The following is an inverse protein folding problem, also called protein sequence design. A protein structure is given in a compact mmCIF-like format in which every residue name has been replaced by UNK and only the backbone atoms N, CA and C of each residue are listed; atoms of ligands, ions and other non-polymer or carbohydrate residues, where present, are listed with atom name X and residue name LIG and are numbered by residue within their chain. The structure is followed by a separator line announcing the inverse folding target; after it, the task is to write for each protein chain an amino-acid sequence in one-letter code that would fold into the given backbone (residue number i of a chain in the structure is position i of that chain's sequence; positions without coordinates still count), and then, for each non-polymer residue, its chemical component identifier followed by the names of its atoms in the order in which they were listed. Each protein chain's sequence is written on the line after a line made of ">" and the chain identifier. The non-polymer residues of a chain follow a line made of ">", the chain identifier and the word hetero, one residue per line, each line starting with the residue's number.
data_IF_178166108230
#
_entry.id   IF_178166108230
#
_cell.length_a   1.000
_cell.length_b   1.000
_cell.length_c   1.000
_cell.angle_alpha   90.00
_cell.angle_beta   90.00
_cell.angle_gamma   90.00
#
_symmetry.space_group_name_H-M   'P 1'
#
loop_
_entity.id
_entity.type
_entity.pdbx_description
1 polymer ?
#
# COMPACT_ATOMS: atom_id res chain seq x y z
N UNK A 1 -26.24 -20.29 -1.84
CA UNK A 1 -25.06 -21.37 -1.85
C UNK A 1 -24.32 -21.64 -3.21
N UNK A 2 -23.44 -20.74 -4.21
CA UNK A 2 -23.64 -20.59 -5.17
C UNK A 2 -21.86 -20.78 -5.69
N UNK A 3 -21.69 -22.03 -6.12
CA UNK A 3 -20.09 -21.89 -6.60
C UNK A 3 -20.21 -21.36 -8.35
N UNK A 4 -19.19 -20.54 -8.70
CA UNK A 4 -19.41 -19.70 -10.01
C UNK A 4 -18.05 -20.58 -10.94
N UNK A 5 -18.35 -20.28 -11.64
CA UNK A 5 -17.66 -20.26 -12.85
C UNK A 5 -17.64 -19.57 -14.20
N UNK A 6 -16.09 -19.33 -14.78
CA UNK A 6 -16.79 -17.97 -15.60
C UNK A 6 -16.52 -18.66 -17.06
N UNK A 7 -16.23 -18.39 -18.14
CA UNK A 7 -15.87 -19.00 -19.59
C UNK A 7 -14.22 -18.94 -19.59
N UNK A 8 -13.45 -19.70 -19.87
CA UNK A 8 -11.68 -20.19 -20.08
C UNK A 8 -11.73 -19.38 -20.38
N UNK A 9 -10.88 -18.47 -20.33
CA UNK A 9 -9.86 -17.50 -21.20
C UNK A 9 -9.01 -16.60 -20.88
N UNK A 10 -7.95 -17.59 -19.56
CA UNK A 10 -6.62 -16.72 -19.27
C UNK A 10 -5.94 -17.89 -20.00
N UNK A 11 -4.77 -17.80 -20.69
CA UNK A 11 -3.80 -18.55 -21.26
C UNK A 11 -2.46 -18.61 -20.20
N UNK A 12 -2.06 -20.02 -20.28
CA UNK A 12 -1.00 -20.68 -19.19
C UNK A 12 -1.27 -21.88 -19.47
N UNK A 13 -0.12 -22.23 -19.23
CA UNK A 13 0.46 -23.98 -19.34
C UNK A 13 0.07 -24.90 -20.17
N UNK A 14 -0.06 -24.28 -22.08
CA UNK A 14 -0.65 -24.99 -23.43
C UNK A 14 -1.98 -24.81 -23.11
N UNK A 15 -2.51 -24.23 -21.98
CA UNK A 15 -4.56 -24.51 -22.41
C UNK A 15 -4.98 -23.22 -22.09
N UNK A 16 -5.74 -22.63 -21.72
CA UNK A 16 -7.04 -21.70 -21.14
C UNK A 16 -7.63 -21.78 -20.05
N UNK A 17 -7.66 -21.09 -18.76
CA UNK A 17 -8.03 -21.42 -17.72
C UNK A 17 -9.73 -20.44 -17.21
N UNK A 18 -10.66 -20.86 -16.58
CA UNK A 18 -11.57 -20.75 -16.02
C UNK A 18 -11.45 -19.98 -14.63
N UNK A 19 -12.05 -19.52 -13.88
CA UNK A 19 -12.12 -19.21 -12.16
C UNK A 19 -13.25 -19.75 -11.53
N UNK A 20 -13.56 -20.43 -10.72
CA UNK A 20 -14.12 -21.28 -9.96
C UNK A 20 -14.24 -20.26 -8.61
N UNK A 21 -15.41 -19.62 -7.82
CA UNK A 21 -15.29 -19.09 -6.81
C UNK A 21 -16.75 -19.31 -6.15
N UNK A 22 -16.66 -18.85 -5.32
CA UNK A 22 -17.92 -18.83 -4.14
C UNK A 22 -18.37 -17.67 -3.95
N UNK A 23 -19.39 -17.08 -3.47
CA UNK A 23 -20.06 -16.16 -3.50
C UNK A 23 -20.59 -15.61 -1.97
N UNK A 24 -20.12 -16.75 -1.07
CA UNK A 24 -20.80 -17.21 0.38
C UNK A 24 -19.63 -17.74 1.26
N UNK A 25 -18.81 -18.64 0.78
CA UNK A 25 -17.77 -18.23 1.85
C UNK A 25 -16.43 -19.47 1.06
N UNK A 26 -15.31 -19.14 1.54
CA UNK A 26 -14.27 -20.32 0.99
C UNK A 26 -14.19 -21.68 1.74
N UNK A 27 -14.99 -22.19 2.79
CA UNK A 27 -15.56 -23.77 2.94
C UNK A 27 -16.28 -24.18 1.53
N UNK A 28 -17.17 -23.52 1.18
CA UNK A 28 -17.79 -24.19 0.59
C UNK A 28 -17.25 -24.00 -0.51
N UNK A 29 -16.25 -23.00 -1.33
CA UNK A 29 -15.92 -23.29 -1.94
C UNK A 29 -14.56 -24.91 -2.64
N UNK A 30 -13.93 -25.24 -1.29
CA UNK A 30 -13.12 -26.07 -1.03
C UNK A 30 -14.21 -27.34 -0.71
N UNK A 31 -15.21 -27.47 -0.47
CA UNK A 31 -15.76 -28.27 -0.24
C UNK A 31 -16.36 -28.79 -1.95
N UNK A 32 -16.32 -27.87 -2.92
CA UNK A 32 -17.65 -28.69 -3.89
C UNK A 32 -15.61 -28.81 -4.37
N UNK A 33 -14.57 -27.79 -4.82
CA UNK A 33 -13.47 -28.25 -5.19
C UNK A 33 -12.86 -30.07 -4.73
N UNK A 34 -12.80 -30.36 -3.50
CA UNK A 34 -12.51 -31.16 -3.49
C UNK A 34 -13.33 -32.59 -3.65
N UNK A 35 -14.55 -32.42 -3.79
CA UNK A 35 -15.80 -33.72 -4.61
C UNK A 35 -15.44 -33.23 -6.24
N UNK A 36 -15.00 -32.53 -6.31
CA UNK A 36 -14.77 -32.80 -7.87
C UNK A 36 -13.28 -32.96 -8.38
N UNK A 37 -12.53 -32.84 -7.49
CA UNK A 37 -11.43 -33.93 -7.42
C UNK A 37 -10.02 -32.74 -8.19
N UNK A 38 -10.62 -31.44 -7.75
CA UNK A 38 -9.90 -30.27 -8.23
C UNK A 38 -8.33 -29.92 -6.96
N UNK A 39 -7.20 -30.09 -7.33
CA UNK A 39 -6.44 -29.74 -6.52
C UNK A 39 -6.33 -29.20 -5.81
N UNK A 40 -5.47 -28.97 -4.73
CA UNK A 40 -5.51 -27.75 -4.29
C UNK A 40 -4.72 -26.88 -4.43
N UNK A 41 -3.65 -27.33 -4.83
CA UNK A 41 -2.82 -26.67 -5.74
C UNK A 41 -3.21 -25.67 -6.86
N UNK A 42 -4.21 -25.60 -7.30
CA UNK A 42 -5.53 -24.87 -8.03
C UNK A 42 -5.62 -23.94 -7.69
N UNK A 43 -6.07 -23.51 -6.08
CA UNK A 43 -6.29 -22.60 -5.89
C UNK A 43 -5.79 -21.26 -5.32
N UNK A 44 -5.55 -20.36 -5.73
CA UNK A 44 -5.27 -18.94 -5.76
C UNK A 44 -5.95 -17.77 -4.67
N UNK A 45 -5.98 -18.25 -3.47
CA UNK A 45 -6.69 -17.21 -2.08
C UNK A 45 -8.55 -17.61 -2.12
N UNK A 46 -8.65 -17.11 -3.66
CA UNK A 46 -10.09 -16.45 -3.39
C UNK A 46 -10.99 -16.70 -4.45
N UNK A 47 -10.36 -18.15 -5.69
CA UNK A 47 -10.97 -18.73 -6.48
C UNK A 47 -9.85 -20.14 -6.87
N UNK A 48 -10.28 -20.73 -7.50
CA UNK A 48 -9.39 -22.24 -7.92
C UNK A 48 -9.29 -22.00 -9.82
N UNK A 49 -8.62 -22.00 -10.16
CA UNK A 49 -7.59 -22.25 -11.44
C UNK A 49 -8.41 -23.74 -11.99
N UNK A 50 -9.05 -23.34 -13.31
CA UNK A 50 -10.03 -24.72 -14.04
C UNK A 50 -9.61 -24.73 -15.14
N UNK A 51 -8.49 -25.28 -15.83
CA UNK A 51 -8.06 -25.41 -17.42
C UNK A 51 -9.91 -25.88 -18.06
N UNK A 52 -9.62 -25.62 -19.06
CA UNK A 52 -10.86 -25.68 -19.73
C UNK A 52 -11.64 -27.26 -20.13
N UNK A 53 -11.21 -28.03 -20.14
CA UNK A 53 -11.49 -29.67 -20.19
C UNK A 53 -12.06 -29.45 -19.21
N UNK A 54 -12.26 -29.61 -17.77
CA UNK A 54 -13.02 -29.38 -16.55
C UNK A 54 -14.13 -28.34 -16.79
N UNK A 55 -14.20 -27.51 -17.27
CA UNK A 55 -15.31 -26.48 -17.35
C UNK A 55 -16.04 -27.18 -17.15
N UNK A 56 -16.60 -28.03 -18.08
CA UNK A 56 -17.80 -29.17 -18.36
C UNK A 56 -18.71 -29.51 -17.32
N UNK A 57 -17.59 -30.60 -17.17
CA UNK A 57 -17.43 -31.32 -15.56
C UNK A 57 -18.18 -30.48 -14.60
N UNK A 58 -17.64 -29.33 -14.00
CA UNK A 58 -18.00 -28.66 -12.89
C UNK A 58 -19.30 -28.25 -13.24
N UNK A 59 -19.76 -27.60 -14.24
CA UNK A 59 -20.94 -27.28 -14.28
C UNK A 59 -21.77 -28.30 -14.34
N UNK A 60 -21.79 -29.48 -15.03
CA UNK A 60 -22.62 -30.49 -14.50
C UNK A 60 -22.58 -31.21 -13.02
N UNK A 61 -21.74 -30.73 -12.22
CA UNK A 61 -21.55 -30.93 -10.70
C UNK A 61 -22.46 -30.11 -9.79
N UNK A 62 -22.57 -28.62 -10.36
CA UNK A 62 -24.05 -27.86 -9.90
C UNK A 62 -23.14 -26.75 -9.49
N UNK A 63 -21.67 -25.85 -10.95
CA UNK A 63 -21.17 -25.15 -10.65
C UNK A 63 -21.76 -24.10 -11.77
N UNK A 64 -22.39 -22.68 -11.48
CA UNK A 64 -23.42 -21.94 -11.98
C UNK A 64 -22.32 -21.37 -12.85
N UNK A 65 -22.72 -21.49 -14.16
CA UNK A 65 -22.13 -20.61 -15.42
C UNK A 65 -22.32 -19.12 -15.12
N UNK A 66 -21.16 -18.24 -15.50
CA UNK A 66 -21.69 -17.00 -15.11
C UNK A 66 -20.44 -15.78 -16.21
N UNK A 67 -20.66 -14.85 -16.41
CA UNK A 67 -19.65 -14.12 -17.26
C UNK A 67 -18.19 -13.98 -16.41
N UNK A 68 -17.27 -14.00 -16.93
CA UNK A 68 -16.15 -12.91 -16.39
C UNK A 68 -16.59 -11.67 -15.14
N UNK A 69 -17.46 -10.97 -16.00
CA UNK A 69 -17.88 -9.79 -15.13
C UNK A 69 -18.71 -10.02 -14.25
N UNK A 70 -19.47 -10.24 -14.59
CA UNK A 70 -20.33 -10.95 -13.12
C UNK A 70 -19.98 -11.84 -12.56
N UNK A 71 -18.80 -12.96 -12.61
CA UNK A 71 -17.88 -13.48 -11.51
C UNK A 71 -17.44 -12.44 -10.04
N UNK A 72 -16.78 -11.43 -11.04
CA UNK A 72 -15.81 -10.47 -10.36
C UNK A 72 -16.53 -9.39 -9.75
N UNK A 73 -17.99 -8.83 -9.86
CA UNK A 73 -18.96 -8.40 -8.89
C UNK A 73 -19.14 -9.52 -7.74
N UNK A 74 -19.65 -10.47 -8.15
CA UNK A 74 -20.07 -11.43 -7.01
C UNK A 74 -19.43 -11.53 -5.90
N UNK A 75 -17.85 -11.67 -6.32
CA UNK A 75 -16.54 -12.66 -5.50
C UNK A 75 -16.03 -10.94 -4.87
N UNK A 76 -16.44 -9.72 -5.45
CA UNK A 76 -16.22 -8.43 -5.25
C UNK A 76 -17.39 -8.26 -3.63
N UNK A 77 -18.31 -8.13 -4.49
CA UNK A 77 -19.41 -8.53 -3.25
C UNK A 77 -19.35 -9.28 -2.26
N UNK A 78 -19.16 -9.98 -2.18
CA UNK A 78 -18.89 -11.48 -0.88
C UNK A 78 -17.64 -11.18 -0.27
N UNK A 79 -16.55 -9.92 -0.04
CA UNK A 79 -15.84 -9.65 0.66
C UNK A 79 -15.01 -10.75 0.40
N UNK A 80 -15.09 -11.63 -0.08
CA UNK A 80 -13.94 -12.97 -0.04
C UNK A 80 -12.90 -12.39 -1.02
N UNK A 81 -12.50 -11.52 -2.32
CA UNK A 81 -12.01 -11.13 -3.30
C UNK A 81 -10.65 -10.61 -2.46
N UNK A 82 -9.65 -11.39 -3.10
CA UNK A 82 -8.20 -10.84 -2.60
C UNK A 82 -7.20 -10.44 -3.42
N UNK A 83 -7.30 -8.83 -3.78
CA UNK A 83 -7.14 -8.36 -5.48
C UNK A 83 -5.58 -8.30 -5.07
N UNK A 84 -5.18 -8.11 -6.29
CA UNK A 84 -3.85 -8.31 -6.66
C UNK A 84 -3.01 -7.72 -6.20
N UNK A 85 -2.94 -6.38 -5.82
CA UNK A 85 -2.18 -5.62 -4.73
C UNK A 85 -1.95 -6.14 -3.33
N UNK A 86 -3.07 -7.14 -2.94
CA UNK A 86 -3.13 -7.90 -1.57
C UNK A 86 -2.29 -8.76 -1.40
N UNK A 87 -1.55 -9.01 -2.40
CA UNK A 87 -0.61 -10.07 -2.38
C UNK A 87 1.14 -9.63 -2.13
N UNK A 88 1.30 -9.78 -0.82
CA UNK A 88 2.76 -9.65 -0.63
C UNK A 88 3.86 -10.39 -1.53
N UNK A 89 3.54 -11.33 -1.68
CA UNK A 89 5.07 -11.57 -2.44
C UNK A 89 5.03 -10.70 -4.49
N UNK A 90 3.87 -10.50 -4.83
CA UNK A 90 3.90 -9.81 -6.01
C UNK A 90 3.88 -8.19 -5.80
N UNK A 91 3.57 -7.74 -4.85
CA UNK A 91 4.30 -6.44 -4.02
C UNK A 91 5.54 -6.40 -4.13
N UNK A 92 6.11 -7.56 -2.99
CA UNK A 92 7.85 -7.71 -2.75
C UNK A 92 8.71 -7.34 -4.22
N UNK A 93 8.11 -8.42 -5.38
CA UNK A 93 8.88 -8.33 -6.47
C UNK A 93 8.72 -6.79 -7.49
N UNK A 94 7.58 -6.27 -6.99
CA UNK A 94 7.77 -4.57 -7.89
C UNK A 94 8.06 -3.61 -7.00
N UNK A 95 8.46 -3.57 -5.83
CA UNK A 95 8.97 -3.15 -4.90
C UNK A 95 10.45 -3.32 -5.24
N UNK A 96 11.03 -4.64 -5.00
CA UNK A 96 12.13 -4.55 -5.22
C UNK A 96 12.60 -4.05 -6.94
N UNK A 97 11.83 -4.18 -8.11
CA UNK A 97 12.37 -3.77 -9.00
C UNK A 97 12.15 -2.41 -8.83
N UNK A 98 11.41 -1.31 -8.56
CA UNK A 98 11.17 -0.04 -8.17
C UNK A 98 12.39 0.62 -7.41
N UNK A 99 12.90 -0.01 -6.41
CA UNK A 99 14.23 -0.18 -5.38
C UNK A 99 15.44 0.04 -6.86
N UNK A 100 15.20 -1.62 -7.21
CA UNK A 100 16.95 -1.19 -7.88
C UNK A 100 16.62 0.12 -9.52
N UNK A 101 15.44 0.13 -9.54
CA UNK A 101 15.39 1.18 -10.72
C UNK A 101 16.00 2.42 -10.37
N UNK A 102 16.28 2.60 -9.27
CA UNK A 102 16.54 4.48 -8.58
C UNK A 102 18.34 3.98 -8.95
N UNK A 103 18.74 3.03 -9.00
CA UNK A 103 19.98 3.08 -9.20
C UNK A 103 20.62 2.64 -10.69
N UNK A 104 19.46 2.51 -11.69
CA UNK A 104 20.03 2.54 -13.23
C UNK A 104 20.67 3.37 -13.59
N UNK A 105 21.98 2.86 -14.29
CA UNK A 105 22.59 4.05 -14.96
C UNK A 105 23.37 4.64 -13.85
N UNK A 106 23.83 4.25 -12.46
CA UNK A 106 24.67 4.76 -11.36
C UNK A 106 26.09 3.55 -11.65
N UNK A 107 26.82 4.47 -10.94
CA UNK A 107 28.07 3.16 -10.48
C UNK A 107 27.69 2.50 -9.44
N UNK A 108 26.56 2.23 -8.62
CA UNK A 108 26.40 1.34 -7.48
C UNK A 108 26.81 -0.23 -7.59
N UNK A 109 26.89 -0.88 -7.05
CA UNK A 109 27.00 -2.27 -6.90
C UNK A 109 25.56 -2.54 -7.04
N UNK A 110 25.44 -3.77 -7.96
CA UNK A 110 24.03 -4.41 -7.52
C UNK A 110 24.07 -5.14 -6.08
N UNK A 111 24.92 -5.86 -5.82
CA UNK A 111 25.04 -6.48 -4.58
C UNK A 111 24.50 -5.43 -3.94
N UNK A 112 24.90 -4.44 -3.37
CA UNK A 112 24.64 -3.21 -2.42
C UNK A 112 23.43 -3.23 -2.56
N UNK A 113 22.97 -2.82 -3.70
CA UNK A 113 21.67 -2.18 -4.04
C UNK A 113 20.35 -3.35 -3.70
N UNK A 114 20.89 -4.60 -4.21
CA UNK A 114 20.03 -5.62 -3.64
C UNK A 114 19.83 -5.64 -2.37
N UNK A 115 20.82 -6.03 -1.24
CA UNK A 115 21.25 -6.05 0.07
C UNK A 115 20.28 -4.75 0.66
N UNK A 116 20.65 -4.01 0.52
CA UNK A 116 20.06 -2.29 0.99
C UNK A 116 18.63 -2.30 0.34
N UNK A 117 17.83 -2.64 -0.57
CA UNK A 117 16.62 -3.04 -0.66
C UNK A 117 15.94 -4.02 -0.22
N UNK A 118 16.29 -5.09 0.33
CA UNK A 118 15.94 -6.63 0.80
C UNK A 118 15.80 -6.25 2.36
N UNK A 119 16.56 -5.13 2.61
CA UNK A 119 16.82 -4.89 4.12
C UNK A 119 15.42 -3.80 4.35
N UNK A 120 15.38 -2.56 3.52
CA UNK A 120 14.28 -2.17 3.71
C UNK A 120 12.98 -3.20 3.56
N UNK A 121 12.79 -4.07 2.57
CA UNK A 121 11.37 -4.71 2.40
C UNK A 121 11.07 -5.53 3.69
N UNK A 122 12.35 -6.06 4.84
CA UNK A 122 12.24 -7.10 5.63
C UNK A 122 11.69 -5.38 7.18
N UNK A 123 12.45 -4.70 6.96
CA UNK A 123 11.72 -3.63 8.15
C UNK A 123 10.32 -3.43 7.19
N UNK A 124 10.05 -2.74 6.74
CA UNK A 124 8.77 -2.55 6.40
C UNK A 124 7.66 -3.95 6.40
N UNK A 125 8.17 -5.22 6.57
CA UNK A 125 7.09 -6.49 6.15
C UNK A 125 7.26 -6.34 8.48
N UNK A 126 7.81 -5.74 8.74
CA UNK A 126 7.47 -6.29 10.44
C UNK A 126 6.02 -6.67 10.60
N UNK A 127 6.30 -8.11 11.60
CA UNK A 127 4.61 -8.58 12.16
C UNK A 127 3.56 -7.36 13.01
N UNK A 128 4.13 -6.50 13.17
CA UNK A 128 3.56 -5.55 14.81
C UNK A 128 3.12 -4.10 13.28
N UNK A 129 3.29 -4.57 12.36
CA UNK A 129 2.83 -3.36 11.07
C UNK A 129 1.69 -3.44 10.82
N UNK A 130 0.88 -2.59 10.86
CA UNK A 130 -0.73 -3.16 9.60
C UNK A 130 -0.72 -1.80 8.97
N UNK A 131 -0.99 -0.78 8.88
CA UNK A 131 -0.76 0.12 7.93
C UNK A 131 0.68 0.63 7.39
N UNK A 132 1.63 0.92 8.37
CA UNK A 132 3.09 0.82 8.40
C UNK A 132 3.67 -0.22 7.10
N UNK A 133 2.57 -1.00 6.46
CA UNK A 133 3.23 -1.92 5.59
C UNK A 133 3.60 -1.55 4.52
N UNK A 134 4.30 -2.54 3.58
CA UNK A 134 4.54 -2.88 2.41
C UNK A 134 3.40 -2.10 1.37
N UNK A 135 2.38 -2.19 2.12
CA UNK A 135 1.08 -1.95 0.99
C UNK A 135 1.10 -0.23 1.01
N UNK A 136 1.72 0.20 1.92
CA UNK A 136 1.77 1.84 2.26
C UNK A 136 2.85 2.12 1.32
N UNK A 137 4.15 1.70 1.49
CA UNK A 137 5.43 2.01 0.59
C UNK A 137 4.98 2.01 -1.02
N UNK A 138 4.03 1.13 -1.07
CA UNK A 138 3.99 0.72 -2.68
C UNK A 138 2.67 2.24 -2.73
N UNK A 139 1.91 2.27 -2.12
CA UNK A 139 0.77 3.47 -2.10
C UNK A 139 1.14 4.80 -2.38
N UNK A 140 2.16 5.23 -1.60
CA UNK A 140 3.19 6.59 -1.53
C UNK A 140 4.28 6.66 -2.70
N UNK A 141 5.01 5.65 -3.17
CA UNK A 141 5.40 5.41 -4.64
C UNK A 141 4.75 5.06 -5.90
N UNK A 142 3.25 5.06 -5.95
CA UNK A 142 2.51 5.09 -7.24
C UNK A 142 1.58 6.20 -6.84
N UNK A 143 1.61 7.22 -5.44
CA UNK A 143 1.59 8.37 -5.46
C UNK A 143 2.29 9.54 -6.02
N UNK A 144 3.24 9.41 -6.13
CA UNK A 144 4.58 10.08 -6.54
C UNK A 144 4.18 10.38 -8.28
N UNK A 145 4.42 9.32 -8.44
CA UNK A 145 4.39 9.43 -9.97
C UNK A 145 2.91 9.41 -10.92
N UNK A 146 1.70 8.90 -10.25
CA UNK A 146 0.26 9.73 -10.06
C UNK A 146 1.08 11.40 -10.52
N UNK A 147 1.18 11.79 -9.16
CA UNK A 147 1.38 13.59 -9.30
C UNK A 147 2.37 14.09 -10.22
N UNK A 148 3.46 13.38 -10.14
CA UNK A 148 4.34 13.64 -11.72
C UNK A 148 3.34 13.78 -12.77
N UNK A 149 2.97 12.46 -12.96
CA UNK A 149 2.42 12.58 -14.34
C UNK A 149 1.21 13.58 -14.27
N UNK A 150 0.56 14.29 -13.44
CA UNK A 150 0.18 14.94 -13.53
C UNK A 150 0.26 16.45 -13.77
N UNK A 151 1.72 17.03 -13.42
CA UNK A 151 2.67 17.95 -13.40
C UNK A 151 2.80 18.57 -12.55
N UNK A 152 2.92 17.83 -10.97
CA UNK A 152 3.66 18.48 -10.21
C UNK A 152 5.30 18.04 -10.49
N UNK A 153 6.04 18.68 -9.66
CA UNK A 153 7.75 18.92 -9.89
C UNK A 153 7.94 18.14 -8.43
N UNK A 154 8.86 17.27 -8.55
CA UNK A 154 9.66 16.86 -7.73
C UNK A 154 11.00 17.16 -7.22
N UNK A 155 11.19 18.45 -7.16
CA UNK A 155 12.24 19.10 -7.40
C UNK A 155 13.65 19.11 -7.84
N UNK A 156 14.56 19.55 -7.96
CA UNK A 156 15.55 19.04 -9.31
C UNK A 156 16.05 17.34 -9.11
N UNK A 157 16.28 16.97 -8.10
CA UNK A 157 16.61 15.20 -8.03
C UNK A 157 15.38 14.63 -7.72
N UNK A 158 14.74 14.19 -8.62
CA UNK A 158 13.15 13.24 -8.32
C UNK A 158 13.25 12.12 -7.83
N UNK A 159 14.74 11.52 -7.67
CA UNK A 159 15.21 10.37 -6.96
C UNK A 159 15.20 10.75 -5.86
N UNK A 160 15.59 11.85 -4.77
CA UNK A 160 15.55 12.27 -3.58
C UNK A 160 14.25 11.69 -2.97
N UNK A 161 13.30 11.81 -3.56
CA UNK A 161 11.82 11.91 -3.36
C UNK A 161 11.24 10.36 -3.32
N UNK A 162 11.98 9.48 -4.46
CA UNK A 162 11.16 8.15 -4.17
C UNK A 162 12.14 7.54 -3.33
N UNK A 163 13.36 7.77 -2.64
CA UNK A 163 14.56 7.30 -1.61
C UNK A 163 13.60 7.77 -0.40
N UNK A 164 13.12 8.73 -0.54
CA UNK A 164 12.68 9.55 0.64
C UNK A 164 11.35 8.41 1.25
N UNK A 165 10.30 8.22 0.39
CA UNK A 165 9.31 7.23 0.56
C UNK A 165 9.99 6.09 0.87
N UNK A 166 10.61 5.76 0.12
CA UNK A 166 11.27 4.19 1.17
C UNK A 166 11.65 3.98 2.15
N UNK A 167 12.46 5.58 2.50
CA UNK A 167 12.87 5.08 4.09
C UNK A 167 11.64 5.79 5.19
N UNK A 168 10.82 6.86 4.62
CA UNK A 168 9.98 7.72 5.85
C UNK A 168 9.36 7.03 7.09
N UNK A 169 8.91 5.56 6.74
CA UNK A 169 8.44 5.29 8.27
C UNK A 169 9.46 3.38 8.16
N UNK A 170 10.66 3.76 7.33
CA UNK A 170 11.66 2.41 7.38
C UNK A 170 11.68 1.64 8.73
N UNK A 171 11.80 2.67 9.75
CA UNK A 171 11.24 2.67 11.53
C UNK A 171 10.58 2.56 11.92
N UNK A 172 9.70 2.24 12.37
CA UNK A 172 8.22 2.46 12.49
C UNK A 172 8.07 1.60 14.30
N UNK A 173 7.93 2.18 15.58
CA UNK A 173 8.10 1.54 16.43
C UNK A 173 6.53 2.00 17.32
N UNK A 174 5.58 3.43 16.87
CA UNK A 174 4.52 3.83 17.01
C UNK A 174 4.60 3.71 18.94
N UNK A 175 5.83 4.20 19.29
CA UNK A 175 5.34 4.36 20.85
C UNK A 175 5.04 5.59 21.06
N UNK A 176 3.92 6.19 21.56
CA UNK A 176 3.14 7.22 22.38
C UNK A 176 4.19 7.86 23.32
N UNK A 177 4.83 7.31 23.75
CA UNK A 177 6.03 7.58 25.05
C UNK A 177 7.44 8.30 24.15
N UNK A 178 7.44 8.12 23.28
CA UNK A 178 8.74 8.58 22.81
C UNK A 178 8.32 9.79 21.87
N UNK A 179 9.40 10.88 21.85
CA UNK A 179 9.46 12.18 21.38
C UNK A 179 8.55 12.12 19.84
N UNK A 180 7.54 13.26 19.73
CA UNK A 180 6.82 13.58 18.53
C UNK A 180 8.21 13.20 17.70
N UNK A 181 7.79 12.79 16.13
CA UNK A 181 8.34 12.78 15.21
C UNK A 181 10.05 12.00 15.33
N UNK A 182 9.84 10.98 16.64
CA UNK A 182 11.29 10.52 16.58
C UNK A 182 11.24 9.40 15.36
N UNK A 183 10.17 8.00 15.23
CA UNK A 183 10.58 7.14 14.05
C UNK A 183 10.80 8.14 13.53
N UNK A 184 10.27 8.70 12.45
CA UNK A 184 11.15 9.71 11.42
C UNK A 184 12.47 10.57 11.38
N UNK A 185 12.96 10.77 12.57
CA UNK A 185 14.47 11.36 13.16
C UNK A 185 14.74 9.47 13.07
N UNK A 186 14.89 8.32 13.27
CA UNK A 186 15.43 7.55 13.46
C UNK A 186 15.48 6.69 11.97
N UNK A 187 14.41 6.96 11.01
CA UNK A 187 14.45 6.54 10.00
C UNK A 187 15.66 7.48 8.79
N UNK A 188 15.22 9.08 9.39
CA UNK A 188 16.29 9.74 8.10
C UNK A 188 17.57 9.30 9.25
N UNK A 189 17.97 8.68 10.36
CA UNK A 189 19.48 8.27 10.41
C UNK A 189 19.67 7.33 10.12
N UNK A 190 18.51 6.31 9.71
CA UNK A 190 18.84 4.72 8.80
C UNK A 190 18.86 5.14 7.32
N UNK A 191 18.26 6.03 6.70
CA UNK A 191 18.45 6.69 5.33
C UNK A 191 20.16 6.84 5.36
N UNK A 192 20.63 8.20 5.96
CA UNK A 192 21.79 8.70 6.28
C UNK A 192 22.95 6.88 6.19
N UNK A 193 22.66 6.23 7.13
CA UNK A 193 23.73 5.46 7.36
C UNK A 193 23.73 4.30 6.10
N UNK A 194 22.43 4.00 5.62
CA UNK A 194 22.71 3.04 3.98
C UNK A 194 22.82 4.09 3.19
N UNK A 195 22.52 4.91 3.17
CA UNK A 195 22.46 5.73 1.68
C UNK A 195 24.20 5.96 1.58
N UNK A 196 24.83 6.52 2.72
CA UNK A 196 26.49 6.89 2.38
C UNK A 196 27.25 5.62 2.16
N UNK A 197 26.84 4.54 2.37
CA UNK A 197 27.80 3.40 1.70
C UNK A 197 28.27 3.53 0.33
N UNK A 198 29.38 3.47 0.32
CA UNK A 198 30.32 4.13 -0.84
C UNK A 198 30.05 2.99 -2.21
N UNK A 199 29.65 2.02 -2.13
CA UNK A 199 28.77 0.91 -3.22
C UNK A 199 27.48 1.01 -3.73
N UNK A 200 26.91 1.96 -2.58
CA UNK A 200 25.44 2.59 -3.20
C UNK A 200 25.71 4.11 -4.47
N UNK A 201 26.89 4.42 -4.14
CA UNK A 201 27.15 5.67 -5.22
C UNK A 201 26.36 6.85 -5.00
N UNK A 202 25.07 7.05 -4.02
CA UNK A 202 24.72 8.03 -3.99
C UNK A 202 25.29 9.36 -3.73
N UNK A 203 24.79 10.52 -4.31
CA UNK A 203 25.83 11.96 -3.67
C UNK A 203 25.12 12.30 -2.20
N UNK A 204 25.91 12.99 -1.55
CA UNK A 204 25.83 13.53 -0.33
C UNK A 204 25.06 14.52 0.08
N UNK A 205 24.88 15.37 -1.13
CA UNK A 205 23.43 15.96 -1.24
C UNK A 205 22.33 15.46 -1.81
N UNK A 206 22.48 14.32 -2.24
CA UNK A 206 21.15 13.62 -2.42
C UNK A 206 20.39 12.53 -1.15
N UNK A 207 21.79 12.41 -0.48
CA UNK A 207 21.54 11.79 1.17
C UNK A 207 21.13 12.80 2.16
N UNK A 208 21.43 14.35 2.11
CA UNK A 208 20.83 15.04 3.19
C UNK A 208 19.78 15.37 2.50
N UNK A 209 19.19 15.45 1.20
CA UNK A 209 17.75 15.84 0.72
C UNK A 209 16.81 14.34 0.98
N UNK A 210 17.28 13.43 0.77
CA UNK A 210 16.58 12.35 1.39
C UNK A 210 16.07 12.46 2.92
N UNK A 211 17.32 12.90 3.90
CA UNK A 211 17.12 13.12 5.20
C UNK A 211 16.24 14.09 5.32
N UNK A 212 16.46 15.16 4.94
CA UNK A 212 15.43 16.37 4.96
C UNK A 212 14.14 15.94 4.67
N UNK A 213 13.68 14.94 3.58
CA UNK A 213 12.50 14.78 3.46
C UNK A 213 12.04 13.73 4.46
N UNK A 214 12.67 13.01 5.00
CA UNK A 214 11.98 12.14 6.00
C UNK A 214 11.50 12.39 6.84
N UNK A 215 12.48 13.81 7.55
CA UNK A 215 12.11 14.28 8.90
C UNK A 215 10.96 15.28 8.81
N UNK A 216 10.80 15.56 7.38
CA UNK A 216 9.95 16.26 6.99
C UNK A 216 8.45 15.86 7.18
N UNK A 217 8.14 14.48 6.89
CA UNK A 217 7.26 13.88 7.15
C UNK A 217 6.08 13.64 8.65
N UNK A 218 7.04 13.93 9.64
CA UNK A 218 6.50 14.10 10.63
C UNK A 218 5.45 15.29 10.92
N UNK A 219 5.39 16.30 10.02
CA UNK A 219 4.69 17.24 10.08
C UNK A 219 3.81 17.48 8.83
N UNK A 220 4.48 17.21 7.51
CA UNK A 220 3.89 16.99 6.36
C UNK A 220 3.74 18.80 6.05
N UNK A 221 4.66 19.25 6.52
CA UNK A 221 4.16 21.15 6.24
C UNK A 221 5.53 21.85 5.41
N UNK A 222 5.18 21.11 4.49
CA UNK A 222 7.05 21.30 2.79
C UNK A 222 6.40 23.26 3.25
N UNK A 223 7.01 24.29 2.99
CA UNK A 223 7.42 25.52 2.89
C UNK A 223 6.94 25.75 1.63
N UNK A 224 6.27 26.58 1.26
CA UNK A 224 5.62 27.06 0.11
C UNK A 224 6.05 27.12 -1.64
N UNK A 225 7.39 27.04 -1.39
CA UNK A 225 8.64 26.25 -2.53
C UNK A 225 9.38 25.08 -2.49
N UNK A 226 8.83 24.19 -1.02
CA UNK A 226 9.71 23.08 -0.97
C UNK A 226 8.77 22.18 -2.01
N UNK A 227 8.91 21.74 -3.68
CA UNK A 227 8.19 20.93 -4.77
C UNK A 227 8.37 19.51 -4.09
N UNK A 228 10.02 19.46 -3.74
CA UNK A 228 10.14 18.31 -3.08
C UNK A 228 9.25 17.20 -2.07
N UNK A 229 9.32 18.07 -1.50
CA UNK A 229 8.41 18.17 -0.14
C UNK A 229 7.25 17.68 -0.06
N UNK A 230 6.26 18.77 -1.49
CA UNK A 230 5.05 19.02 -1.60
C UNK A 230 4.29 17.38 -2.17
N UNK A 231 5.08 17.13 -3.11
CA UNK A 231 5.39 15.86 -3.67
C UNK A 231 5.42 15.01 -2.51
N UNK A 232 6.31 14.24 -1.92
CA UNK A 232 6.22 13.73 -0.64
C UNK A 232 5.11 13.74 0.50
N UNK A 233 5.07 14.88 0.97
CA UNK A 233 3.34 14.65 1.90
C UNK A 233 2.34 14.50 1.04
N UNK A 234 2.06 15.17 -0.19
CA UNK A 234 0.65 14.76 -0.46
C UNK A 234 0.50 13.43 -0.78
N UNK A 235 1.55 12.71 -1.52
CA UNK A 235 1.78 11.08 -1.86
C UNK A 235 1.42 10.26 -0.40
N UNK A 236 2.65 10.54 0.59
CA UNK A 236 1.90 10.00 1.70
C UNK A 236 0.36 10.06 2.68
N UNK A 237 0.13 11.59 2.65
CA UNK A 237 -1.19 11.47 2.99
C UNK A 237 -2.77 11.53 2.18
N UNK A 238 -2.30 10.79 0.82
CA UNK A 238 -2.94 10.52 -0.04
C UNK A 238 -4.26 9.60 0.41
N UNK A 239 -3.89 8.28 1.40
CA UNK A 239 -5.00 7.62 2.11
C UNK A 239 -6.32 8.20 2.67
N UNK A 240 -5.56 9.76 2.63
CA UNK A 240 -6.99 10.46 3.56
C UNK A 240 -7.78 10.78 2.76
N UNK A 241 -8.11 11.13 1.07
CA UNK A 241 -8.43 11.25 -0.33
C UNK A 241 -9.21 9.56 -0.57
N UNK A 242 -8.89 9.06 0.01
CA UNK A 242 -9.82 8.03 -0.69
C UNK A 242 -11.29 7.63 -0.59
N UNK A 243 -11.97 6.62 -1.34
CA UNK A 243 -12.86 6.46 -1.04
C UNK A 243 -13.59 6.03 0.66
N UNK A 244 -14.80 6.22 1.05
CA UNK A 244 -14.90 6.25 2.82
C UNK A 244 -14.90 4.57 3.10
N UNK A 245 -15.00 3.94 2.30
CA UNK A 245 -14.84 2.26 2.33
C UNK A 245 -13.08 1.93 2.62
N UNK A 246 -12.13 2.86 1.90
CA UNK A 246 -11.26 2.66 1.79
C UNK A 246 -10.53 3.43 3.30
N UNK A 247 -10.73 4.44 3.42
CA UNK A 247 -10.61 5.08 3.97
C UNK A 247 -10.75 4.34 5.87
N UNK A 248 -11.59 4.32 6.03
CA UNK A 248 -12.52 3.33 7.04
C UNK A 248 -11.55 1.39 7.31
N UNK A 249 -10.53 1.39 6.00
CA UNK A 249 -9.52 0.39 6.33
C UNK A 249 -8.56 0.80 7.31
N UNK A 250 -8.38 2.05 6.57
CA UNK A 250 -6.99 2.73 7.19
C UNK A 250 -7.12 3.16 8.00
N UNK A 251 -8.53 3.44 8.59
CA UNK A 251 -8.16 4.01 10.45
C UNK A 251 -8.53 2.65 10.75
N UNK A 252 -9.07 1.53 11.36
CA UNK A 252 -8.89 -0.13 11.06
C UNK A 252 -7.30 -0.21 11.50
N UNK A 253 -6.74 -0.06 10.10
CA UNK A 253 -5.09 -0.78 10.16
C UNK A 253 -4.34 -0.18 11.40
N UNK A 254 -4.56 1.05 11.09
CA UNK A 254 -4.45 2.41 12.32
C UNK A 254 -4.07 1.99 13.42
N UNK A 255 -5.65 2.29 13.73
CA UNK A 255 -6.10 0.88 15.25
C UNK A 255 -5.29 0.05 15.76
N UNK A 256 -4.88 -1.21 14.93
CA UNK A 256 -4.25 -2.21 14.99
C UNK A 256 -2.44 -2.00 15.39
N UNK A 257 -2.26 -0.99 14.58
CA UNK A 257 -0.46 -0.73 14.67
C UNK A 257 -0.44 -0.13 16.54
N UNK A 258 -1.48 0.65 17.09
CA UNK A 258 -2.11 0.86 18.34
C UNK A 258 -2.33 0.32 18.97
N UNK A 259 -2.29 -0.94 18.92
CA UNK A 259 -3.30 -2.05 19.79
C UNK A 259 -2.74 -2.20 21.28
N UNK A 260 -1.45 -2.08 21.87
CA UNK A 260 -1.35 -1.64 22.92
C UNK A 260 -1.62 -0.33 23.82
N UNK A 261 -2.14 1.11 23.12
CA UNK A 261 -2.41 2.11 23.36
C UNK A 261 -4.00 1.92 23.75
N UNK A 262 -4.23 2.36 24.76
CA UNK A 262 -6.06 2.32 25.64
C UNK A 262 -6.94 3.10 24.55
N UNK A 263 -8.01 2.41 24.78
CA UNK A 263 -9.29 2.90 23.40
C UNK A 263 -9.38 4.81 23.76
N UNK A 264 -9.24 5.01 25.59
CA UNK A 264 -9.05 6.72 25.70
C UNK A 264 -7.85 7.16 25.36
N UNK A 265 -6.73 6.74 25.51
CA UNK A 265 -5.48 7.35 25.06
C UNK A 265 -5.70 7.47 23.13
N UNK A 266 -5.97 6.74 23.15
CA UNK A 266 -5.99 6.29 21.33
C UNK A 266 -7.32 7.42 20.89
N UNK A 267 -8.58 7.68 21.48
CA UNK A 267 -9.83 8.43 20.76
C UNK A 267 -8.81 9.97 21.10
N UNK A 268 -7.79 10.30 22.27
CA UNK A 268 -8.27 11.34 22.88
C UNK A 268 -6.52 11.83 21.62
N UNK A 269 -5.77 10.98 21.15
CA UNK A 269 -4.53 10.80 20.24
C UNK A 269 -4.87 11.32 19.22
N UNK A 270 -5.23 10.29 18.28
CA UNK A 270 -5.91 10.40 17.14
C UNK A 270 -6.94 11.62 16.75
N UNK A 271 -7.91 12.03 17.81
CA UNK A 271 -8.92 12.92 17.87
C UNK A 271 -8.01 14.56 17.95
N UNK A 272 -6.79 14.55 18.42
CA UNK A 272 -5.86 15.41 18.25
C UNK A 272 -5.03 15.46 16.80
N UNK A 273 -4.61 14.47 15.98
CA UNK A 273 -3.92 14.43 14.84
C UNK A 273 -5.36 14.78 13.61
N UNK A 274 -6.63 14.58 14.29
CA UNK A 274 -7.86 14.86 13.26
C UNK A 274 -8.06 16.24 13.04
N UNK A 275 -7.68 16.96 14.28
CA UNK A 275 -8.38 18.49 14.38
C UNK A 275 -7.29 19.37 13.68
N UNK A 276 -5.90 19.17 13.89
CA UNK A 276 -5.09 19.54 13.22
C UNK A 276 -4.82 19.79 11.67
N UNK A 277 -5.28 18.24 10.93
CA UNK A 277 -5.28 18.17 9.55
C UNK A 277 -6.52 18.76 9.43
N UNK A 278 -7.66 18.92 10.44
CA UNK A 278 -9.29 19.66 9.69
C UNK A 278 -8.60 21.36 9.41
N UNK A 279 -7.92 21.48 11.10
CA UNK A 279 -7.62 23.27 11.01
C UNK A 279 -6.42 23.47 9.77
N UNK A 280 -6.19 22.42 9.35
CA UNK A 280 -4.86 23.10 8.19
C UNK A 280 -5.31 23.39 6.93
N UNK A 281 -5.14 25.23 6.56
CA UNK A 281 -5.59 25.62 5.54
C UNK A 281 -5.69 24.71 4.09
N UNK A 282 -4.40 23.53 3.75
CA UNK A 282 -4.61 22.76 2.54
C UNK A 282 -4.17 21.79 3.60
N UNK A 283 -4.28 20.91 2.67
CA UNK A 283 -4.12 19.11 2.94
C UNK A 283 -2.96 18.79 2.23
N UNK A 284 -3.39 18.99 1.04
CA UNK A 284 -2.43 19.00 0.07
C UNK A 284 -1.84 20.18 -0.47
N UNK A 285 -0.33 19.95 -0.97
CA UNK A 285 0.31 21.59 -1.18
C UNK A 285 0.40 21.51 -2.90
N UNK A 286 0.62 20.10 -3.53
CA UNK A 286 0.56 20.49 -5.09
C UNK A 286 -0.86 20.62 -5.31
N UNK A 287 -1.03 21.45 -6.48
CA UNK A 287 -2.20 21.22 -7.18
C UNK A 287 -3.27 19.99 -7.85
N UNK A 288 -2.10 19.07 -8.48
CA UNK A 288 -3.23 17.99 -8.21
C UNK A 288 -3.46 17.31 -7.32
N UNK A 289 -2.82 16.97 -5.98
CA UNK A 289 -3.21 16.35 -4.94
C UNK A 289 -4.55 17.25 -4.55
N UNK A 290 -4.61 18.70 -4.38
CA UNK A 290 -5.62 19.37 -4.16
C UNK A 290 -7.16 18.85 -4.81
N UNK A 291 -6.95 18.95 -6.09
CA UNK A 291 -7.87 18.40 -6.76
C UNK A 291 -8.09 17.61 -6.84
N UNK A 292 -7.36 16.16 -6.56
CA UNK A 292 -7.85 14.93 -6.53
C UNK A 292 -8.29 14.75 -5.19
N UNK A 293 -8.00 14.23 -4.28
CA UNK A 293 -7.78 14.28 -3.01
C UNK A 293 -8.64 15.39 -1.60
N UNK A 294 -8.15 16.49 -2.07
CA UNK A 294 -8.53 17.72 -0.44
C UNK A 294 -9.97 17.27 -0.16
N UNK A 295 -11.03 17.60 -0.86
CA UNK A 295 -12.55 17.62 -0.65
C UNK A 295 -12.57 16.48 0.10
N UNK A 296 -12.21 15.33 -0.68
CA UNK A 296 -12.51 14.09 0.10
C UNK A 296 -12.23 13.29 1.41
N UNK A 297 -10.78 13.83 1.41
CA UNK A 297 -10.23 13.94 2.84
C UNK A 297 -10.75 14.70 4.24
N UNK A 298 -11.43 16.34 3.41
CA UNK A 298 -12.07 16.38 4.45
C UNK A 298 -13.08 16.16 5.30
N UNK A 299 -13.79 15.21 3.90
CA UNK A 299 -14.92 14.72 4.28
C UNK A 299 -14.97 13.33 5.50
N UNK A 300 -13.67 12.34 5.38
CA UNK A 300 -13.38 11.26 5.74
C UNK A 300 -12.98 11.78 7.01
N UNK A 301 -12.15 12.90 7.41
CA UNK A 301 -11.45 13.19 8.40
C UNK A 301 -12.43 13.92 9.60
N UNK A 302 -13.76 14.63 8.69
CA UNK A 302 -14.75 14.74 9.83
C UNK A 302 -15.56 14.04 10.57
N UNK A 303 -15.93 13.53 9.52
CA UNK A 303 -16.80 11.29 9.76
C UNK A 303 -15.82 11.04 10.95
N UNK A 304 -14.97 10.55 10.57
CA UNK A 304 -13.73 9.82 11.74
C UNK A 304 -13.89 10.65 13.00
N UNK A 305 -13.42 11.75 13.08
CA UNK A 305 -13.13 13.11 14.45
C UNK A 305 -14.84 12.84 14.90
N UNK A 306 -15.95 12.86 14.19
CA UNK A 306 -17.39 12.51 14.86
C UNK A 306 -17.48 11.40 15.32
N UNK A 307 -17.55 10.43 14.80
CA UNK A 307 -17.38 8.88 15.43
C UNK A 307 -16.45 8.81 16.99
N UNK A 308 -15.50 9.69 16.60
CA UNK A 308 -14.17 9.44 17.95
C UNK A 308 -14.96 10.44 19.37
N UNK A 309 -16.19 10.75 18.81
CA UNK A 309 -16.67 11.82 20.27
C UNK A 309 -18.43 11.26 20.26
N UNK A 310 -18.77 10.01 19.90
CA UNK A 310 -19.92 9.72 20.46
C UNK A 310 -19.66 8.31 21.34
#
# INVERSE_FOLDING_TARGET
>A
MTVLIDPPAWPAHGTVFSHLVSDASLEELHAFARAAGLSERAFDRDHYDVPAHRRAELVARGAVPVTGRELVRRLAASGLRVPARSRAEKRDVVLARRWARLFEGTAASPDAVTTAGRDLLARWAEPHRHYHDPAHLLAVLESVDLLERAGAKAGPDPRAVRLAAWFHDAVYVGDPAAPAGQDEADSAALARDVLTDPRLAVPADVVDEVARLVLLTAAHDPAPHDAAGAVLSDADLEVLGRSPEAYARYVAAVRQDYAHVSDADWARGRGAVLDALLDAERLYRTAPGRTRWEAAARRNLAAERAALSA
#
